data_IF_972402158750
#
_entry.id   IF_972402158750
#
_cell.length_a   1.000
_cell.length_b   1.000
_cell.length_c   1.000
_cell.angle_alpha   90.00
_cell.angle_beta   90.00
_cell.angle_gamma   90.00
#
_symmetry.space_group_name_H-M   'P 1'
#
loop_
_entity.id
_entity.type
_entity.pdbx_description
1 polymer ?
#
# COMPACT_ATOMS: atom_id res chain seq x y z
N UNK A 1 -8.54 -8.24 39.79
CA UNK A 1 -7.69 -8.64 38.54
C UNK A 1 -6.15 -7.75 38.56
N UNK A 2 -5.37 -8.51 38.26
CA UNK A 2 -3.95 -7.67 38.17
C UNK A 2 -3.76 -7.47 36.90
N UNK A 3 -3.30 -6.49 36.23
CA UNK A 3 -2.30 -6.68 35.13
C UNK A 3 -1.23 -5.87 35.00
N UNK A 4 -0.07 -7.19 34.64
CA UNK A 4 0.92 -6.90 34.43
C UNK A 4 2.35 -6.62 33.14
N UNK A 5 2.16 -5.24 32.51
CA UNK A 5 2.50 -4.99 31.46
C UNK A 5 3.55 -4.18 31.15
N UNK A 6 4.85 -4.56 30.56
CA UNK A 6 5.07 -6.10 29.36
C UNK A 6 5.84 -6.45 31.37
N UNK A 7 4.74 -7.57 30.93
CA UNK A 7 5.52 -8.72 32.40
C UNK A 7 7.04 -8.89 32.58
N UNK A 8 7.65 -8.54 31.30
CA UNK A 8 9.28 -9.00 31.34
C UNK A 8 9.90 -7.54 31.79
N UNK A 9 9.71 -6.64 31.87
CA UNK A 9 10.19 -5.47 33.02
C UNK A 9 9.75 -6.23 34.71
N UNK A 10 9.00 -6.93 34.64
CA UNK A 10 8.86 -7.49 36.28
C UNK A 10 9.86 -8.32 36.54
N UNK A 11 10.57 -8.61 35.65
CA UNK A 11 11.80 -10.14 35.64
C UNK A 11 12.75 -9.49 37.35
N UNK A 12 13.06 -10.28 38.40
CA UNK A 12 13.95 -10.10 39.06
C UNK A 12 15.42 -10.35 38.13
N UNK A 13 16.40 -9.58 39.18
CA UNK A 13 17.69 -9.70 37.68
C UNK A 13 18.59 -10.60 38.08
N UNK A 14 18.21 -11.47 38.87
CA UNK A 14 18.76 -13.17 39.08
C UNK A 14 17.97 -14.17 38.14
N UNK A 15 17.16 -13.47 37.29
CA UNK A 15 16.48 -14.68 36.91
C UNK A 15 17.36 -14.63 35.55
N UNK A 16 17.23 -15.91 34.87
CA UNK A 16 18.18 -16.17 33.37
C UNK A 16 16.23 -16.08 32.12
N UNK A 17 15.91 -15.24 31.62
CA UNK A 17 14.62 -15.46 30.54
C UNK A 17 14.86 -16.74 29.60
N UNK A 18 16.18 -17.33 29.35
CA UNK A 18 16.43 -18.43 28.73
C UNK A 18 15.95 -19.70 29.79
N UNK A 19 15.90 -19.68 30.39
CA UNK A 19 15.41 -21.25 31.58
C UNK A 19 14.17 -21.46 32.35
N UNK A 20 13.84 -21.87 31.73
CA UNK A 20 12.71 -22.66 31.79
C UNK A 20 11.82 -22.57 33.06
N UNK A 21 12.93 -23.28 34.30
CA UNK A 21 12.96 -23.42 35.39
C UNK A 21 13.03 -21.92 36.24
N UNK A 22 13.57 -20.90 35.87
CA UNK A 22 13.80 -19.63 36.53
C UNK A 22 12.35 -19.15 36.19
N UNK A 23 11.77 -19.02 35.14
CA UNK A 23 10.83 -18.20 34.59
C UNK A 23 9.18 -19.26 35.26
N UNK A 24 10.07 -20.35 35.55
CA UNK A 24 8.48 -20.89 35.90
C UNK A 24 8.38 -20.98 37.51
N UNK A 25 9.55 -20.61 38.11
CA UNK A 25 9.82 -20.02 39.71
C UNK A 25 9.08 -18.74 39.92
N UNK A 26 9.52 -17.63 38.73
CA UNK A 26 8.94 -16.42 39.02
C UNK A 26 7.43 -16.41 38.88
N UNK A 27 6.61 -16.95 37.81
CA UNK A 27 5.71 -17.14 37.65
C UNK A 27 4.68 -17.91 38.62
N UNK A 28 4.71 -18.54 38.87
CA UNK A 28 4.40 -19.92 40.41
C UNK A 28 4.17 -18.41 41.66
N UNK A 29 5.48 -17.48 41.44
CA UNK A 29 4.98 -16.42 42.43
C UNK A 29 4.13 -15.31 42.30
N UNK A 30 3.95 -15.16 40.98
CA UNK A 30 2.90 -14.01 40.49
C UNK A 30 1.44 -14.59 41.05
N UNK A 31 1.47 -16.02 40.40
CA UNK A 31 0.31 -16.45 40.41
C UNK A 31 -0.37 -16.73 42.06
N UNK A 32 0.52 -17.17 43.08
CA UNK A 32 0.44 -17.45 44.10
C UNK A 32 -0.10 -15.65 44.96
N UNK A 33 0.97 -15.25 44.68
CA UNK A 33 0.65 -13.17 45.12
C UNK A 33 -0.46 -13.20 44.49
N UNK A 34 -1.13 -12.80 43.36
CA UNK A 34 -2.27 -12.61 42.93
C UNK A 34 -3.25 -13.45 43.30
N UNK A 35 -3.30 -14.90 44.11
CA UNK A 35 -4.82 -15.75 44.29
C UNK A 35 -4.52 -15.15 45.34
N UNK A 36 -3.51 -15.17 46.48
CA UNK A 36 -4.03 -14.79 47.98
C UNK A 36 -4.77 -13.41 48.20
N UNK A 37 -3.94 -12.64 46.97
CA UNK A 37 -4.82 -10.96 47.33
C UNK A 37 -6.58 -11.29 46.16
N UNK A 38 -6.83 -12.83 46.29
CA UNK A 38 -8.35 -12.76 45.32
C UNK A 38 -8.35 -12.14 43.84
N UNK A 39 -6.99 -12.28 42.87
CA UNK A 39 -6.90 -11.33 42.07
C UNK A 39 -6.84 -12.16 41.09
N UNK A 40 -7.11 -12.60 39.87
CA UNK A 40 -6.49 -13.31 38.49
C UNK A 40 -5.53 -12.15 37.99
N UNK A 41 -4.52 -12.76 37.69
CA UNK A 41 -3.48 -11.98 36.85
C UNK A 41 -3.34 -12.21 35.43
N UNK A 42 -3.42 -11.18 34.74
CA UNK A 42 -3.03 -10.71 33.17
C UNK A 42 -1.57 -10.61 33.25
N UNK A 43 -1.04 -11.46 32.61
CA UNK A 43 0.45 -10.78 32.03
C UNK A 43 0.70 -10.67 30.16
N UNK A 44 0.82 -9.40 30.30
CA UNK A 44 0.80 -8.80 29.09
C UNK A 44 2.37 -9.46 28.69
N UNK A 45 2.90 -9.83 27.64
CA UNK A 45 3.95 -10.50 26.77
C UNK A 45 4.23 -10.21 25.47
N UNK A 46 5.24 -9.91 24.78
CA UNK A 46 5.28 -9.77 23.62
C UNK A 46 5.62 -10.99 22.46
N UNK A 47 5.09 -10.79 21.42
CA UNK A 47 5.46 -12.45 20.43
C UNK A 47 6.97 -12.46 20.36
N UNK A 48 7.51 -13.44 20.04
CA UNK A 48 9.01 -13.38 19.09
C UNK A 48 9.01 -12.89 18.13
N UNK A 49 10.37 -11.85 17.57
CA UNK A 49 10.56 -11.40 16.22
C UNK A 49 11.27 -11.78 15.36
N UNK A 50 11.20 -12.25 14.23
CA UNK A 50 11.93 -12.68 13.17
C UNK A 50 11.01 -14.14 12.90
N UNK A 51 9.87 -14.33 12.76
CA UNK A 51 9.60 -15.11 12.32
C UNK A 51 9.05 -14.80 10.65
N UNK A 52 9.02 -16.26 9.96
CA UNK A 52 8.98 -16.39 8.27
C UNK A 52 8.03 -15.54 8.03
N UNK A 53 7.08 -15.59 8.28
CA UNK A 53 6.03 -14.57 7.78
C UNK A 53 5.03 -14.15 9.11
N UNK A 54 5.28 -12.65 9.46
CA UNK A 54 4.91 -11.96 10.39
C UNK A 54 3.76 -11.57 10.46
N UNK A 55 2.84 -11.94 9.60
CA UNK A 55 1.49 -11.41 8.94
C UNK A 55 0.47 -12.69 9.45
N UNK A 56 0.74 -13.95 9.92
CA UNK A 56 -0.26 -15.26 10.05
C UNK A 56 -0.87 -14.96 11.93
N UNK A 57 -2.12 -15.66 11.82
CA UNK A 57 -2.34 -15.72 13.45
C UNK A 57 -0.76 -15.83 14.49
N UNK A 58 -0.67 -15.06 15.48
CA UNK A 58 -0.11 -15.39 16.55
C UNK A 58 -0.66 -16.96 17.34
N UNK A 59 0.45 -17.79 17.02
CA UNK A 59 0.18 -18.67 18.44
C UNK A 59 1.16 -18.85 19.30
N UNK A 60 0.68 -19.53 20.44
CA UNK A 60 1.11 -19.80 21.61
C UNK A 60 2.75 -19.44 21.71
N UNK A 61 3.42 -20.48 20.92
CA UNK A 61 4.82 -21.36 20.48
C UNK A 61 5.21 -19.95 20.29
N UNK A 62 4.47 -18.62 19.60
CA UNK A 62 5.06 -17.38 18.70
C UNK A 62 5.60 -16.50 20.55
N UNK A 63 5.20 -16.65 21.33
CA UNK A 63 5.89 -16.15 22.87
C UNK A 63 6.60 -16.05 22.76
N UNK A 64 7.58 -15.23 23.13
CA UNK A 64 9.34 -14.73 23.65
C UNK A 64 8.91 -15.61 25.01
N UNK A 65 10.43 -15.91 25.08
CA UNK A 65 11.41 -16.87 26.41
C UNK A 65 10.66 -18.05 26.27
N UNK A 66 11.46 -18.65 27.40
CA UNK A 66 11.02 -19.54 27.58
C UNK A 66 10.03 -19.95 28.77
N UNK A 67 9.12 -20.75 29.10
CA UNK A 67 8.04 -21.23 29.81
C UNK A 67 7.05 -20.65 30.24
N UNK A 68 6.73 -19.59 29.45
CA UNK A 68 5.71 -18.72 29.09
C UNK A 68 4.42 -19.22 28.37
N UNK A 69 4.69 -19.99 27.21
CA UNK A 69 3.32 -20.90 26.66
C UNK A 69 2.99 -21.98 27.12
N UNK A 70 3.37 -22.76 28.28
CA UNK A 70 3.39 -23.70 29.07
C UNK A 70 2.10 -23.11 30.50
N UNK A 71 2.66 -21.82 30.84
CA UNK A 71 2.13 -21.41 31.91
C UNK A 71 1.04 -20.74 32.18
N UNK A 72 0.19 -20.45 30.55
CA UNK A 72 -0.51 -19.47 30.55
C UNK A 72 -2.17 -20.93 30.06
N UNK A 73 -2.73 -20.96 30.97
CA UNK A 73 -3.81 -21.87 30.32
C UNK A 73 -5.06 -21.15 29.96
N UNK A 74 -4.96 -20.07 30.10
CA UNK A 74 -6.21 -18.98 28.64
C UNK A 74 -4.90 -17.72 28.23
N UNK A 75 -5.51 -17.62 26.57
CA UNK A 75 -4.35 -16.85 25.83
C UNK A 75 -5.16 -15.85 25.06
N UNK A 76 -5.03 -14.48 25.23
CA UNK A 76 -4.91 -13.57 23.34
C UNK A 76 -3.86 -12.96 23.12
N UNK A 77 -3.83 -13.28 21.94
CA UNK A 77 -2.71 -13.24 20.68
C UNK A 77 -2.89 -12.18 19.73
N UNK A 78 -2.26 -11.40 19.70
CA UNK A 78 -2.81 -10.29 18.55
C UNK A 78 -1.36 -9.93 17.64
N UNK A 79 -1.57 -9.96 16.38
CA UNK A 79 -0.25 -10.05 15.04
C UNK A 79 -0.76 -9.46 13.78
N UNK A 80 -0.24 -8.68 13.42
CA UNK A 80 -1.06 -7.74 12.17
C UNK A 80 -1.49 -9.01 11.06
N UNK A 81 -2.04 -8.60 10.68
CA UNK A 81 -2.32 -9.49 8.73
C UNK A 81 -1.88 -8.90 7.82
N UNK A 82 -1.05 -7.49 8.12
CA UNK A 82 -0.15 -7.03 6.80
C UNK A 82 0.82 -6.04 7.17
N UNK A 83 2.03 -5.31 6.65
CA UNK A 83 2.50 -4.22 7.17
C UNK A 83 1.47 -3.03 7.09
N UNK A 84 1.98 -2.34 8.50
CA UNK A 84 1.28 -1.05 8.98
C UNK A 84 1.42 0.31 7.98
N UNK A 85 0.70 0.53 7.66
CA UNK A 85 0.45 1.81 6.47
C UNK A 85 0.93 3.42 7.65
N UNK A 86 2.19 4.01 7.66
CA UNK A 86 2.11 5.19 8.12
C UNK A 86 1.00 6.03 7.96
N UNK A 87 0.26 6.42 9.31
CA UNK A 87 -0.60 8.00 8.52
C UNK A 87 -2.07 7.16 7.92
N UNK A 88 -2.16 5.97 8.06
CA UNK A 88 -3.71 5.58 7.71
C UNK A 88 -4.36 5.45 9.23
N UNK A 89 -3.91 5.63 10.14
CA UNK A 89 -4.69 5.07 11.44
C UNK A 89 -5.76 4.20 11.36
N UNK A 90 -5.28 3.13 10.08
CA UNK A 90 -5.24 1.65 9.70
C UNK A 90 -5.23 0.50 10.19
N UNK A 91 -5.23 -0.10 11.33
CA UNK A 91 -4.74 -1.57 11.66
C UNK A 91 -5.80 -2.77 11.53
N UNK A 92 -4.93 -3.62 10.92
CA UNK A 92 -5.38 -4.76 10.48
C UNK A 92 -4.94 -6.02 11.26
N UNK A 93 -5.72 -6.49 12.47
CA UNK A 93 -5.04 -7.05 13.09
C UNK A 93 -5.99 -8.96 13.23
N UNK A 94 -4.99 -9.94 13.10
CA UNK A 94 -5.52 -11.28 13.76
C UNK A 94 -6.05 -11.26 15.36
N UNK A 95 -6.87 -11.59 15.94
CA UNK A 95 -7.21 -12.29 17.25
C UNK A 95 -7.42 -13.07 17.54
N UNK A 96 -5.93 -14.35 18.07
CA UNK A 96 -6.49 -15.75 18.00
C UNK A 96 -6.69 -15.92 19.81
N UNK A 97 -7.23 -16.69 20.16
CA UNK A 97 -7.89 -16.38 21.74
C UNK A 97 -8.02 -17.95 21.93
N UNK A 98 -7.75 -18.71 22.90
CA UNK A 98 -8.23 -19.93 23.59
C UNK A 98 -7.43 -20.46 24.96
N UNK A 99 -7.97 -21.68 25.45
CA UNK A 99 -7.44 -22.09 26.48
C UNK A 99 -6.89 -23.50 26.38
N UNK A 100 -5.83 -24.21 27.42
CA UNK A 100 -6.17 -25.25 27.62
C UNK A 100 -7.14 -26.38 27.99
N UNK A 101 -8.41 -26.05 27.85
CA UNK A 101 -9.63 -26.81 27.90
C UNK A 101 -10.08 -26.98 26.67
N UNK A 102 -9.26 -26.53 25.27
CA UNK A 102 -9.48 -27.10 24.10
C UNK A 102 -10.26 -25.76 23.66
N UNK A 103 -10.87 -25.14 23.64
CA UNK A 103 -11.53 -23.95 23.25
C UNK A 103 -10.47 -22.48 22.69
N UNK A 104 -10.97 -22.32 21.30
CA UNK A 104 -10.60 -21.33 20.47
C UNK A 104 -11.55 -20.71 19.71
N UNK A 105 -10.50 -19.04 19.09
CA UNK A 105 -11.37 -18.39 18.47
C UNK A 105 -10.35 -17.98 17.77
N UNK A 106 -10.94 -17.69 16.32
CA UNK A 106 -9.78 -16.68 15.38
C UNK A 106 -10.78 -15.61 14.82
N UNK A 107 -10.59 -14.55 14.59
CA UNK A 107 -11.41 -13.52 14.37
C UNK A 107 -10.28 -12.43 13.60
N UNK A 108 -10.50 -11.70 12.72
CA UNK A 108 -9.65 -10.61 11.90
C UNK A 108 -10.27 -9.24 12.60
N UNK A 109 -8.91 -8.50 13.05
CA UNK A 109 -9.95 -7.44 13.45
C UNK A 109 -9.64 -5.82 12.52
N UNK A 110 -10.26 -5.35 12.60
CA UNK A 110 -9.72 -3.75 11.82
C UNK A 110 -10.37 -2.87 12.59
N UNK A 111 -9.04 -2.17 13.16
CA UNK A 111 -9.35 -0.94 13.78
C UNK A 111 -9.30 0.11 13.23
N UNK A 112 -10.01 0.90 12.63
CA UNK A 112 -9.81 2.60 12.37
C UNK A 112 -9.63 3.66 13.56
N UNK A 113 -8.60 4.46 13.86
CA UNK A 113 -8.15 5.25 15.10
C UNK A 113 -8.68 6.57 14.55
N UNK A 114 -8.67 6.95 13.12
CA UNK A 114 -8.63 8.47 12.65
C UNK A 114 -7.61 8.67 12.34
N UNK A 115 -7.04 9.40 11.43
CA UNK A 115 -5.64 10.36 11.39
C UNK A 115 -5.25 11.05 12.04
N UNK A 116 -4.49 11.21 13.06
CA UNK A 116 -4.01 12.06 13.50
C UNK A 116 -3.54 13.59 12.63
N UNK A 117 -5.07 14.53 13.39
CA UNK A 117 -4.24 15.48 13.38
C UNK A 117 -4.09 16.97 14.55
N UNK A 118 -2.89 17.40 13.53
CA UNK A 118 -2.20 17.93 14.87
C UNK A 118 -3.19 19.48 15.12
N UNK A 119 -3.89 19.64 14.00
CA UNK A 119 -4.92 21.16 14.11
C UNK A 119 -6.15 20.80 15.03
N UNK A 120 -6.43 19.48 15.40
CA UNK A 120 -7.55 19.21 16.26
C UNK A 120 -9.12 19.50 15.73
N UNK A 121 -8.88 19.82 14.02
CA UNK A 121 -10.24 19.89 13.35
C UNK A 121 -10.57 18.43 13.22
N UNK A 122 -9.60 17.64 13.32
CA UNK A 122 -10.17 16.15 13.50
C UNK A 122 -10.02 15.36 14.47
N UNK A 123 -11.06 14.78 15.32
CA UNK A 123 -10.67 13.70 16.73
C UNK A 123 -10.49 12.26 16.25
N UNK A 124 -9.56 11.73 17.14
CA UNK A 124 -9.38 10.32 16.86
C UNK A 124 -10.92 9.41 16.81
N UNK A 125 -11.00 8.83 16.24
CA UNK A 125 -12.32 7.79 16.17
C UNK A 125 -11.31 6.22 16.80
N UNK A 126 -12.83 5.50 17.54
CA UNK A 126 -12.34 4.03 17.44
C UNK A 126 -13.39 3.33 17.13
N UNK A 127 -13.39 3.00 15.70
CA UNK A 127 -14.11 2.18 15.08
C UNK A 127 -13.20 0.71 14.80
N UNK A 128 -14.20 0.03 15.04
CA UNK A 128 -14.00 -1.65 15.42
C UNK A 128 -14.86 -2.63 14.30
N UNK A 129 -14.21 -2.81 13.59
CA UNK A 129 -15.18 -4.32 12.71
C UNK A 129 -14.10 -5.59 13.24
N UNK A 130 -15.07 -6.52 13.36
CA UNK A 130 -14.61 -8.07 13.28
C UNK A 130 -15.15 -8.79 12.28
N UNK A 131 -14.18 -9.27 11.59
CA UNK A 131 -14.32 -10.20 10.75
C UNK A 131 -14.28 -12.19 10.74
N UNK A 132 -15.01 -12.72 10.58
CA UNK A 132 -14.46 -14.59 10.18
C UNK A 132 -13.51 -14.37 9.28
N UNK A 133 -12.80 -15.64 9.58
CA UNK A 133 -11.11 -16.25 9.07
C UNK A 133 -11.67 -16.13 7.40
N UNK A 134 -12.93 -16.61 6.82
CA UNK A 134 -12.85 -16.73 5.46
C UNK A 134 -13.19 -15.32 4.87
N UNK A 135 -13.72 -14.43 5.85
CA UNK A 135 -14.24 -13.01 5.00
C UNK A 135 -12.98 -12.37 5.33
N UNK A 136 -11.92 -12.14 6.21
CA UNK A 136 -10.45 -11.82 5.60
C UNK A 136 -9.73 -12.66 4.16
N UNK A 137 -9.99 -13.52 4.37
CA UNK A 137 -9.45 -14.12 2.67
C UNK A 137 -9.84 -13.68 2.01
N UNK A 138 -11.27 -13.41 1.77
CA UNK A 138 -11.81 -13.08 0.84
C UNK A 138 -11.99 -11.30 0.28
N UNK A 139 -11.48 -10.35 1.44
CA UNK A 139 -11.48 -8.87 1.33
C UNK A 139 -9.80 -9.13 1.10
N UNK A 140 -9.29 -9.67 1.27
CA UNK A 140 -7.55 -9.59 0.60
C UNK A 140 -7.52 -9.90 -0.73
N UNK A 141 -8.56 -10.77 -1.21
CA UNK A 141 -8.00 -11.86 -2.60
C UNK A 141 -8.89 -10.44 -3.38
N UNK A 142 -10.39 -9.66 -2.99
CA UNK A 142 -10.58 -8.34 -3.77
C UNK A 142 -9.88 -7.44 -4.02
N UNK A 143 -9.26 -6.89 -2.72
CA UNK A 143 -8.52 -6.01 -2.47
C UNK A 143 -7.41 -6.11 -3.43
N UNK A 144 -6.73 -7.48 -3.61
CA UNK A 144 -5.69 -7.86 -4.43
C UNK A 144 -6.19 -7.40 -6.03
N UNK A 145 -7.41 -8.12 -6.58
CA UNK A 145 -7.78 -7.78 -7.53
C UNK A 145 -8.09 -6.28 -8.11
N UNK A 146 -8.79 -5.41 -7.10
CA UNK A 146 -9.03 -4.09 -7.18
C UNK A 146 -7.22 -3.38 -7.47
N UNK A 147 -6.48 -3.65 -6.48
CA UNK A 147 -5.22 -3.21 -7.18
C UNK A 147 -4.29 -3.89 -8.35
N UNK A 148 -4.65 -5.04 -8.41
CA UNK A 148 -4.06 -5.44 -10.19
C UNK A 148 -4.67 -4.34 -11.23
N UNK A 149 -6.03 -3.95 -11.31
CA UNK A 149 -6.82 -3.02 -12.12
C UNK A 149 -6.36 -2.35 -12.29
N UNK A 150 -6.47 -1.36 -11.15
CA UNK A 150 -5.88 -0.25 -10.68
C UNK A 150 -4.44 0.10 -11.44
N UNK A 151 -3.52 -0.79 -10.98
CA UNK A 151 -2.34 -1.12 -11.66
C UNK A 151 -2.10 -1.11 -12.99
N UNK A 152 -2.81 -1.91 -13.45
CA UNK A 152 -2.83 -2.19 -15.33
C UNK A 152 -3.50 -1.25 -15.98
N UNK A 153 -4.42 -0.44 -15.60
CA UNK A 153 -5.39 0.68 -15.69
C UNK A 153 -3.88 1.67 -15.72
N UNK A 154 -3.17 2.14 -14.45
CA UNK A 154 -2.22 2.95 -14.77
C UNK A 154 -1.11 2.91 -15.92
N UNK A 155 -0.72 1.18 -16.03
CA UNK A 155 -0.08 1.71 -17.06
C UNK A 155 -0.56 1.92 -18.24
N UNK A 156 -1.72 0.96 -18.92
CA UNK A 156 -2.25 1.29 -19.79
C UNK A 156 -1.90 3.45 -20.35
N UNK A 157 -2.15 4.02 -19.28
CA UNK A 157 -2.69 5.53 -19.41
C UNK A 157 -1.11 5.97 -19.57
N UNK A 158 -0.36 5.12 -18.80
CA UNK A 158 1.54 6.06 -18.40
C UNK A 158 1.77 5.82 -19.97
N UNK A 159 1.67 4.41 -20.49
CA UNK A 159 2.18 3.95 -21.47
C UNK A 159 1.26 4.60 -22.54
N UNK A 160 0.34 4.96 -22.88
CA UNK A 160 -0.58 5.73 -23.89
C UNK A 160 0.08 6.92 -23.80
N UNK A 161 0.17 7.84 -22.69
CA UNK A 161 1.33 9.14 -21.90
C UNK A 161 2.13 9.40 -23.34
N UNK A 162 3.46 8.05 -22.63
CA UNK A 162 4.83 8.24 -23.36
C UNK A 162 4.41 7.86 -24.91
N UNK A 163 3.50 7.12 -25.62
CA UNK A 163 3.26 6.89 -27.03
C UNK A 163 2.73 8.32 -27.52
N UNK A 164 2.00 8.66 -26.82
CA UNK A 164 1.60 10.30 -27.25
C UNK A 164 2.58 11.39 -27.04
N UNK A 165 3.84 11.60 -26.37
CA UNK A 165 5.04 12.46 -26.34
C UNK A 165 5.51 11.85 -27.39
N UNK A 166 5.73 10.75 -27.72
CA UNK A 166 7.12 10.30 -28.96
C UNK A 166 6.40 11.04 -30.22
N UNK A 167 5.20 10.74 -30.47
CA UNK A 167 4.46 11.32 -32.37
C UNK A 167 4.29 12.61 -31.95
N UNK A 168 4.38 12.68 -30.89
CA UNK A 168 4.64 14.88 -30.96
C UNK A 168 5.84 15.73 -31.14
N UNK A 169 6.72 14.59 -30.85
CA UNK A 169 8.81 14.98 -30.72
C UNK A 169 8.96 14.65 -32.26
N UNK A 170 8.43 13.58 -32.98
CA UNK A 170 8.24 13.16 -34.32
C UNK A 170 7.63 14.15 -35.20
N UNK A 171 6.66 14.85 -34.97
CA UNK A 171 5.69 15.87 -35.81
C UNK A 171 6.18 17.24 -35.32
N UNK A 172 6.87 17.37 -34.31
CA UNK A 172 7.69 18.67 -34.21
C UNK A 172 8.76 19.01 -35.45
N UNK A 173 9.72 17.71 -35.92
CA UNK A 173 10.24 17.64 -36.99
C UNK A 173 10.11 18.17 -38.06
N UNK A 174 8.60 17.90 -38.46
CA UNK A 174 7.92 17.63 -39.79
C UNK A 174 6.12 18.05 -39.81
N UNK A 175 6.45 19.85 -39.84
CA UNK A 175 5.41 20.29 -40.16
C UNK A 175 4.28 20.26 -41.06
N UNK A 176 4.26 19.53 -42.18
CA UNK A 176 3.51 19.54 -43.54
C UNK A 176 2.88 17.83 -43.12
N UNK A 177 2.43 17.48 -42.31
CA UNK A 177 2.14 16.16 -42.10
C UNK A 177 2.48 14.88 -42.63
N UNK A 178 2.89 13.98 -41.79
CA UNK A 178 3.35 12.41 -42.64
C UNK A 178 2.35 11.93 -42.42
N UNK A 179 2.30 10.66 -42.75
CA UNK A 179 1.65 9.30 -43.21
C UNK A 179 1.47 8.16 -41.42
N UNK A 180 0.49 7.75 -40.62
CA UNK A 180 0.36 6.64 -39.97
C UNK A 180 1.78 5.65 -39.93
N UNK A 181 2.12 4.97 -40.54
CA UNK A 181 3.30 4.11 -40.85
C UNK A 181 4.64 4.94 -40.86
N UNK A 182 4.81 5.98 -41.47
CA UNK A 182 5.54 6.98 -41.73
C UNK A 182 6.12 7.13 -39.45
N UNK A 183 5.13 7.84 -38.90
CA UNK A 183 5.32 7.59 -37.52
C UNK A 183 5.54 6.75 -37.17
N UNK A 184 4.71 5.95 -37.08
CA UNK A 184 5.49 4.73 -35.97
C UNK A 184 6.63 4.49 -36.47
N UNK A 185 7.13 4.48 -37.46
CA UNK A 185 8.58 3.57 -38.01
C UNK A 185 9.32 5.22 -37.12
N UNK A 186 9.26 6.46 -37.49
CA UNK A 186 10.50 7.03 -36.81
C UNK A 186 10.24 7.36 -35.52
N UNK A 187 9.15 6.96 -34.78
CA UNK A 187 8.72 6.90 -33.01
C UNK A 187 8.81 5.54 -32.36
N UNK A 188 9.77 4.85 -33.35
CA UNK A 188 10.47 3.55 -33.05
C UNK A 188 8.76 2.31 -32.56
N UNK A 189 7.95 2.75 -32.62
CA UNK A 189 6.68 2.02 -32.39
C UNK A 189 5.27 1.02 -33.07
N UNK A 190 4.97 -0.32 -33.00
CA UNK A 190 4.01 -0.44 -33.75
C UNK A 190 3.41 0.12 -34.17
N UNK A 191 2.87 0.13 -35.07
CA UNK A 191 1.56 0.69 -36.10
C UNK A 191 0.21 0.92 -35.13
N UNK A 192 0.22 0.09 -34.49
CA UNK A 192 -1.24 -0.33 -33.69
C UNK A 192 -1.26 0.96 -32.33
N UNK A 193 0.05 1.08 -31.86
CA UNK A 193 0.31 2.04 -30.77
C UNK A 193 0.19 3.50 -31.24
N UNK A 194 0.91 3.46 -32.29
CA UNK A 194 0.85 4.50 -33.15
C UNK A 194 -0.61 5.19 -33.79
N UNK A 195 -1.22 4.37 -34.13
CA UNK A 195 -3.09 4.80 -34.42
C UNK A 195 -3.33 5.28 -33.14
N UNK A 196 -3.38 4.30 -31.93
CA UNK A 196 -4.26 4.86 -30.59
C UNK A 196 -3.73 6.34 -29.82
N UNK A 197 -2.17 6.44 -30.34
CA UNK A 197 -1.49 7.63 -29.89
C UNK A 197 -2.18 8.97 -30.60
N UNK A 198 -2.31 8.73 -31.89
CA UNK A 198 -3.20 9.72 -32.79
C UNK A 198 -3.97 9.69 -32.66
N UNK A 199 -5.26 8.65 -32.74
CA UNK A 199 -6.43 8.84 -32.61
C UNK A 199 -7.04 10.03 -30.93
N UNK A 200 -5.87 9.34 -30.41
CA UNK A 200 -6.29 10.08 -28.74
C UNK A 200 -6.20 11.66 -28.84
N UNK A 201 -5.28 12.22 -29.27
CA UNK A 201 -4.61 13.55 -30.27
C UNK A 201 -5.43 13.94 -31.14
N UNK A 202 -5.83 13.32 -31.89
CA UNK A 202 -7.01 14.18 -32.73
C UNK A 202 -8.05 14.50 -31.67
N UNK A 203 -8.17 13.63 -30.92
CA UNK A 203 -9.86 13.65 -29.72
C UNK A 203 -9.65 14.98 -29.22
N UNK A 204 -8.27 15.39 -28.71
CA UNK A 204 -7.60 16.13 -28.07
C UNK A 204 -7.31 17.46 -28.22
N UNK A 205 -8.06 17.80 -30.03
CA UNK A 205 -7.28 18.58 -30.81
C UNK A 205 -6.03 18.87 -31.13
N UNK A 206 -5.03 17.98 -30.66
CA UNK A 206 -3.77 18.57 -31.23
C UNK A 206 -3.13 18.18 -32.14
N UNK A 207 -4.03 17.19 -33.00
CA UNK A 207 -3.42 16.40 -34.16
C UNK A 207 -4.54 16.78 -34.79
N UNK A 208 -4.70 17.04 -36.62
CA UNK A 208 -5.95 16.81 -37.02
C UNK A 208 -5.47 16.10 -38.62
N UNK A 209 -5.70 15.36 -39.47
CA UNK A 209 -5.92 14.46 -40.48
C UNK A 209 -6.03 15.78 -41.73
N UNK A 210 -5.20 15.14 -42.40
CA UNK A 210 -4.50 15.65 -43.66
C UNK A 210 -4.48 14.58 -44.99
N UNK A 211 -3.91 15.60 -46.61
CA UNK A 211 -3.19 14.65 -47.12
C UNK A 211 -1.44 14.77 -47.10
N UNK A 212 -1.13 13.69 -47.20
CA UNK A 212 0.35 14.17 -47.46
C UNK A 212 0.43 13.43 -48.50
N UNK A 213 1.94 14.53 -49.49
CA UNK A 213 2.15 13.55 -51.29
C UNK A 213 3.41 12.97 -50.96
N UNK A 214 3.39 11.36 -51.21
CA UNK A 214 4.79 11.09 -51.38
C UNK A 214 5.20 10.20 -52.07
N UNK A 215 6.26 10.07 -52.58
CA UNK A 215 7.11 9.15 -53.60
C UNK A 215 7.20 10.33 -55.24
N UNK A 216 7.62 9.37 -55.56
CA UNK A 216 8.22 10.24 -57.48
C UNK A 216 6.65 10.14 -57.85
N UNK A 217 5.86 9.25 -57.59
CA UNK A 217 4.42 9.20 -58.74
C UNK A 217 3.54 10.33 -57.75
N UNK A 218 3.87 11.25 -57.36
CA UNK A 218 2.84 12.12 -56.18
C UNK A 218 1.54 11.63 -55.98
N UNK A 219 1.84 10.58 -55.15
CA UNK A 219 0.15 9.61 -54.62
C UNK A 219 0.21 10.18 -53.27
N UNK A 220 -1.07 11.10 -52.89
CA UNK A 220 -1.79 11.53 -52.26
C UNK A 220 -2.17 9.97 -51.16
N UNK A 221 -1.97 10.15 -49.94
CA UNK A 221 -1.85 9.29 -48.47
C UNK A 221 -3.04 10.23 -47.70
N UNK A 222 -3.58 9.46 -47.01
CA UNK A 222 -4.09 9.96 -45.77
C UNK A 222 -2.69 10.26 -44.71
N UNK A 223 -2.78 11.25 -44.02
CA UNK A 223 -1.72 11.44 -42.73
C UNK A 223 -2.12 12.55 -41.58
N UNK A 224 -0.90 12.61 -40.73
CA UNK A 224 -1.59 13.58 -39.68
C UNK A 224 -1.02 14.56 -39.41
N UNK A 225 -0.72 15.77 -39.22
CA UNK A 225 -0.12 16.73 -39.19
C UNK A 225 -0.80 17.87 -37.12
N UNK A 226 0.27 18.36 -37.02
CA UNK A 226 0.10 19.13 -35.82
C UNK A 226 -1.39 20.50 -36.23
N UNK A 227 -2.32 20.72 -35.12
CA UNK A 227 -3.31 21.67 -35.29
C UNK A 227 -2.13 22.49 -35.45
N UNK A 228 -2.77 23.80 -36.04
CA UNK A 228 -2.00 24.75 -35.98
C UNK A 228 -2.83 25.68 -35.24
N UNK A 229 -2.04 26.94 -34.29
CA UNK A 229 -2.70 27.54 -33.56
C UNK A 229 -2.75 28.99 -34.53
N UNK A 230 -3.24 28.63 -35.77
CA UNK A 230 -3.74 29.50 -36.89
C UNK A 230 -5.20 30.58 -36.06
N UNK A 231 -5.02 30.60 -35.10
CA UNK A 231 -5.97 31.75 -34.24
C UNK A 231 -5.08 33.08 -33.62
N UNK A 232 -4.60 33.84 -34.09
CA UNK A 232 -2.96 34.61 -33.88
C UNK A 232 -3.11 34.83 -32.61
N UNK A 233 -3.52 34.36 -31.58
CA UNK A 233 -3.15 34.44 -30.25
C UNK A 233 -2.52 33.66 -29.59
N UNK A 234 -0.93 33.50 -29.42
CA UNK A 234 -0.06 32.95 -28.63
C UNK A 234 -0.56 32.58 -27.39
N UNK A 235 -1.19 31.90 -27.04
CA UNK A 235 -1.54 31.02 -25.27
C UNK A 235 -0.57 30.71 -24.80
N UNK A 236 0.21 31.27 -23.93
CA UNK A 236 1.24 30.59 -23.51
C UNK A 236 1.09 29.53 -21.93
N UNK A 237 -0.43 29.37 -21.52
CA UNK A 237 -1.14 28.54 -20.93
C UNK A 237 -1.50 27.54 -20.87
N UNK A 238 -1.06 26.87 -22.45
CA UNK A 238 -1.69 25.82 -22.92
C UNK A 238 0.04 25.25 -22.94
N UNK A 239 0.77 25.11 -23.10
CA UNK A 239 2.22 24.88 -22.92
C UNK A 239 2.50 24.53 -21.43
N UNK A 240 2.31 25.54 -20.43
CA UNK A 240 2.81 25.37 -19.01
C UNK A 240 1.90 23.92 -18.44
N UNK A 241 0.79 23.90 -18.69
CA UNK A 241 0.17 22.49 -18.41
C UNK A 241 0.94 21.00 -18.49
N UNK A 242 1.83 21.07 -18.86
CA UNK A 242 2.62 19.87 -19.40
C UNK A 242 3.83 19.60 -17.77
N UNK A 243 3.81 20.77 -17.31
CA UNK A 243 4.69 20.80 -16.24
C UNK A 243 4.07 19.79 -14.61
N UNK A 244 4.44 19.18 -14.05
CA UNK A 244 4.08 17.79 -13.34
C UNK A 244 3.62 18.61 -12.36
N UNK A 245 2.57 17.49 -11.67
CA UNK A 245 1.59 17.94 -10.13
C UNK A 245 3.02 18.41 -8.74
N UNK A 246 2.97 19.27 -8.81
CA UNK A 246 4.25 19.38 -7.90
C UNK A 246 3.28 18.71 -6.44
N UNK A 247 4.48 18.01 -6.14
CA UNK A 247 4.84 17.61 -4.99
C UNK A 247 4.87 18.52 -4.21
N UNK A 248 4.58 18.87 -3.00
CA UNK A 248 4.53 19.69 -2.10
C UNK A 248 5.95 19.26 -1.30
N UNK A 249 6.58 19.97 -1.34
CA UNK A 249 7.87 20.23 -0.35
C UNK A 249 7.23 20.33 1.10
N UNK A 250 8.32 19.36 2.05
CA UNK A 250 8.74 19.92 3.81
C UNK A 250 9.98 19.63 3.85
N UNK A 251 11.01 21.02 3.86
CA UNK A 251 12.05 21.09 3.74
C UNK A 251 12.14 20.66 4.80
N UNK A 252 13.68 20.10 4.69
CA UNK A 252 15.12 20.77 6.22
C UNK A 252 15.25 21.61 6.80
N UNK A 253 15.55 21.52 8.31
CA UNK A 253 16.69 22.23 8.35
C UNK A 253 17.67 21.39 9.64
N UNK A 254 18.96 20.96 9.37
CA UNK A 254 19.78 21.46 9.69
C UNK A 254 20.18 20.91 11.00
N UNK A 255 21.64 20.69 11.23
CA UNK A 255 22.52 20.41 11.76
C UNK A 255 22.21 20.52 13.27
N UNK A 256 21.97 19.54 14.01
CA UNK A 256 23.73 19.27 15.11
C UNK A 256 23.65 18.04 15.68
#
# INVERSE_FOLDING_TARGET
MAIIDPVYLCLPYDINPANLFDIGRMLRNVSDVCRDAGATPILVHHLKKGIANPYVPGQLEDIGWAGFQEFFRQWMLINRREPYEVGSGLHRLWFSTGGSAGHSSLLGLDIFEGIYDPSGASPRVWDVTTLKPHEVNRASEDRREEAKEAKAEFRVRTRLDRNRRKIIDVMVGQPNGHTLSSLADQARMSRQRASEAIESRVEDGQLIACKVVKGKNKRELDGYQLANDDDGEFNPDRLTRIACPSGSNVKKKLAH
#
